data_IF_534051221309
#
_entry.id   IF_534051221309
#
_cell.length_a   1.000
_cell.length_b   1.000
_cell.length_c   1.000
_cell.angle_alpha   90.00
_cell.angle_beta   90.00
_cell.angle_gamma   90.00
#
_symmetry.space_group_name_H-M   'P 1'
#
loop_
_entity.id
_entity.type
_entity.pdbx_description
1 polymer ?
#
# COMPACT_ATOMS: atom_id res chain seq x y z
N UNK A 1 29.53 -42.16 -55.31
CA UNK A 1 28.04 -42.05 -54.28
C UNK A 1 28.25 -40.97 -53.06
N UNK A 2 29.89 -41.07 -52.48
CA UNK A 2 29.51 -40.44 -51.52
C UNK A 2 29.84 -38.86 -51.28
N UNK A 3 30.00 -38.42 -52.88
CA UNK A 3 30.07 -36.91 -52.78
C UNK A 3 28.86 -36.00 -52.84
N UNK A 4 28.45 -36.58 -53.22
CA UNK A 4 26.36 -35.88 -52.41
C UNK A 4 26.06 -36.00 -51.24
N UNK A 5 26.84 -36.48 -50.28
CA UNK A 5 26.88 -37.00 -48.91
C UNK A 5 26.86 -35.31 -48.30
N UNK A 6 28.31 -34.99 -48.61
CA UNK A 6 29.08 -34.03 -47.51
C UNK A 6 27.98 -33.22 -48.05
N UNK A 7 27.39 -32.27 -48.79
CA UNK A 7 26.42 -30.79 -49.11
C UNK A 7 25.33 -31.35 -48.40
N UNK A 8 24.67 -32.43 -48.11
CA UNK A 8 23.37 -32.73 -48.17
C UNK A 8 23.89 -32.86 -46.02
N UNK A 9 25.14 -33.48 -45.71
CA UNK A 9 25.10 -33.06 -44.07
C UNK A 9 25.61 -31.63 -43.38
N UNK A 10 26.36 -30.75 -44.69
CA UNK A 10 26.29 -29.45 -44.11
C UNK A 10 24.73 -28.68 -44.34
N UNK A 11 24.16 -28.93 -44.97
CA UNK A 11 22.88 -28.36 -44.74
C UNK A 11 21.87 -28.69 -44.36
N UNK A 12 22.06 -29.87 -43.35
CA UNK A 12 21.12 -29.94 -42.08
C UNK A 12 22.14 -29.58 -41.01
N UNK A 13 23.07 -29.53 -40.81
CA UNK A 13 23.94 -28.87 -39.92
C UNK A 13 23.30 -27.39 -39.54
N UNK A 14 23.61 -26.28 -40.77
CA UNK A 14 23.04 -25.26 -40.79
C UNK A 14 21.83 -25.00 -40.35
N UNK A 15 20.82 -25.97 -40.95
CA UNK A 15 19.34 -25.69 -40.49
C UNK A 15 19.20 -25.94 -38.89
N UNK A 16 19.95 -26.95 -38.41
CA UNK A 16 19.88 -27.56 -37.05
C UNK A 16 20.52 -26.29 -35.78
N UNK A 17 21.72 -25.65 -36.51
CA UNK A 17 22.07 -24.58 -36.17
C UNK A 17 21.05 -23.08 -35.94
N UNK A 18 20.33 -23.07 -37.08
CA UNK A 18 19.21 -21.60 -37.19
C UNK A 18 18.09 -21.81 -36.66
N UNK A 19 17.61 -23.61 -36.37
CA UNK A 19 16.95 -23.95 -35.57
C UNK A 19 16.93 -23.65 -33.93
N UNK A 20 18.18 -23.97 -33.65
CA UNK A 20 18.63 -23.61 -32.10
C UNK A 20 18.83 -22.31 -31.67
N UNK A 21 19.45 -21.59 -32.76
CA UNK A 21 19.31 -19.88 -32.39
C UNK A 21 17.93 -19.19 -32.05
N UNK A 22 16.89 -20.01 -33.20
CA UNK A 22 15.51 -19.12 -33.40
C UNK A 22 15.00 -19.37 -31.73
N UNK A 23 15.04 -20.82 -31.73
CA UNK A 23 14.22 -21.36 -30.38
C UNK A 23 15.38 -20.57 -29.21
N UNK A 24 16.04 -20.14 -28.94
CA UNK A 24 17.05 -19.43 -27.44
C UNK A 24 16.45 -18.14 -27.66
N UNK A 25 15.99 -17.63 -28.93
CA UNK A 25 15.76 -16.01 -29.11
C UNK A 25 14.26 -16.07 -28.70
N UNK A 26 13.44 -16.90 -29.18
CA UNK A 26 12.19 -17.27 -28.78
C UNK A 26 12.16 -17.13 -27.18
N UNK A 27 12.57 -18.05 -26.82
CA UNK A 27 12.74 -18.10 -25.26
C UNK A 27 13.12 -17.31 -24.30
N UNK A 28 14.35 -16.38 -24.85
CA UNK A 28 15.14 -15.37 -24.00
C UNK A 28 13.89 -14.31 -24.12
N UNK A 29 13.12 -13.69 -25.40
CA UNK A 29 11.47 -12.93 -25.60
C UNK A 29 10.57 -13.25 -24.69
N UNK A 30 10.44 -14.69 -24.56
CA UNK A 30 9.36 -14.95 -23.41
C UNK A 30 9.55 -14.38 -21.98
N UNK A 31 10.96 -14.81 -21.28
CA UNK A 31 11.42 -14.41 -20.27
C UNK A 31 11.42 -13.09 -19.75
N UNK A 32 11.83 -12.36 -20.94
CA UNK A 32 11.90 -10.95 -21.51
C UNK A 32 10.54 -10.20 -20.91
N UNK A 33 9.57 -10.87 -21.63
CA UNK A 33 8.31 -10.39 -21.80
C UNK A 33 7.16 -11.06 -20.00
N UNK A 34 7.73 -11.91 -19.36
CA UNK A 34 7.27 -12.37 -18.36
C UNK A 34 7.87 -11.33 -17.27
N UNK A 35 9.30 -11.16 -17.40
CA UNK A 35 9.62 -10.35 -16.30
C UNK A 35 9.04 -8.85 -16.25
N UNK A 36 9.01 -8.20 -17.46
CA UNK A 36 8.24 -7.22 -17.73
C UNK A 36 6.77 -6.84 -17.41
N UNK A 37 5.92 -8.02 -17.49
CA UNK A 37 4.70 -8.28 -16.65
C UNK A 37 4.62 -8.06 -15.44
N UNK A 38 6.09 -9.04 -14.83
CA UNK A 38 5.63 -9.29 -13.34
C UNK A 38 5.99 -7.67 -12.52
N UNK A 39 6.92 -6.93 -13.72
CA UNK A 39 7.58 -5.72 -12.58
C UNK A 39 6.57 -4.58 -12.85
N UNK A 40 5.77 -4.73 -13.60
CA UNK A 40 4.21 -4.05 -14.16
C UNK A 40 3.63 -4.11 -12.71
N UNK A 41 2.93 -6.01 -12.54
CA UNK A 41 2.18 -6.07 -11.58
C UNK A 41 2.34 -5.88 -10.54
N UNK A 42 3.92 -5.32 -9.76
CA UNK A 42 4.51 -5.18 -8.67
C UNK A 42 4.38 -3.49 -8.85
N UNK A 43 4.36 -2.88 -10.00
CA UNK A 43 3.98 -1.59 -9.62
C UNK A 43 2.83 -0.75 -9.27
N UNK A 44 1.98 -1.55 -10.10
CA UNK A 44 0.65 -1.31 -9.92
C UNK A 44 -0.15 -1.42 -8.02
N UNK A 45 0.82 -3.15 -8.08
CA UNK A 45 0.15 -3.16 -6.64
C UNK A 45 0.86 -2.34 -5.48
N UNK A 46 1.89 -1.43 -5.85
CA UNK A 46 2.70 -0.49 -5.08
C UNK A 46 1.47 0.77 -4.83
N UNK A 47 1.21 1.39 -6.78
CA UNK A 47 0.54 2.17 -6.88
C UNK A 47 -0.72 1.86 -5.42
N UNK A 48 -1.55 0.91 -5.61
CA UNK A 48 -2.52 0.82 -4.95
C UNK A 48 -2.36 0.83 -3.42
N UNK A 49 -0.99 0.19 -3.03
CA UNK A 49 -1.05 0.06 -1.51
C UNK A 49 -0.89 1.82 -0.98
N UNK A 50 -0.14 2.58 -1.71
CA UNK A 50 0.29 4.04 -1.47
C UNK A 50 -1.04 4.74 -1.30
N UNK A 51 -1.92 4.40 -2.95
CA UNK A 51 -3.13 4.71 -2.53
C UNK A 51 -4.32 4.67 -1.17
N UNK A 52 -4.16 3.74 -0.79
CA UNK A 52 -4.81 3.43 0.62
C UNK A 52 -4.16 3.58 2.08
N UNK A 53 -2.48 3.94 1.91
CA UNK A 53 -1.88 4.38 3.19
C UNK A 53 -2.65 6.02 3.12
N UNK A 54 -2.37 6.62 2.26
CA UNK A 54 -3.49 8.08 1.75
C UNK A 54 -4.92 7.53 2.33
N UNK A 55 -5.51 7.32 2.08
CA UNK A 55 -6.87 6.92 2.36
C UNK A 55 -7.01 6.60 4.03
N UNK A 56 -6.08 5.53 4.49
CA UNK A 56 -5.96 5.19 5.88
C UNK A 56 -5.10 6.11 6.86
N UNK A 57 -4.84 7.41 6.67
CA UNK A 57 -4.27 8.59 6.73
C UNK A 57 -5.11 9.77 7.21
N UNK A 58 -5.74 9.59 5.69
CA UNK A 58 -7.44 10.18 5.94
C UNK A 58 -8.20 10.51 6.91
N UNK A 59 -8.16 8.87 7.26
CA UNK A 59 -9.21 8.64 8.04
C UNK A 59 -9.10 8.79 9.28
N UNK A 60 -7.21 8.51 10.12
CA UNK A 60 -6.95 8.31 11.16
C UNK A 60 -7.09 9.68 11.74
N UNK A 61 -6.86 10.78 10.24
CA UNK A 61 -6.93 12.77 10.44
C UNK A 61 -8.19 13.04 11.11
N UNK A 62 -9.46 12.32 10.58
CA UNK A 62 -11.01 12.56 10.76
C UNK A 62 -11.26 12.00 11.73
N UNK A 63 -10.68 10.94 11.99
CA UNK A 63 -11.09 10.35 13.21
C UNK A 63 -10.69 10.90 14.52
N UNK A 64 -9.06 11.48 14.38
CA UNK A 64 -8.40 12.48 15.54
C UNK A 64 -9.08 13.67 15.67
N UNK A 65 -9.43 14.40 14.81
CA UNK A 65 -10.74 15.68 14.85
C UNK A 65 -11.81 15.25 15.12
N UNK A 66 -12.74 14.02 15.19
CA UNK A 66 -13.85 14.22 15.14
C UNK A 66 -13.50 13.36 17.09
N UNK A 67 -13.17 12.67 17.41
CA UNK A 67 -13.05 12.50 18.71
C UNK A 67 -12.37 13.77 19.67
N UNK A 68 -11.59 14.69 19.45
CA UNK A 68 -11.11 16.07 19.85
C UNK A 68 -12.35 16.80 20.05
N UNK A 69 -13.65 17.04 18.81
CA UNK A 69 -14.75 17.94 18.97
C UNK A 69 -15.66 17.11 19.62
N UNK A 70 -15.85 15.54 19.66
CA UNK A 70 -16.48 15.00 20.63
C UNK A 70 -15.99 15.53 22.57
N UNK A 71 -14.72 15.58 22.47
CA UNK A 71 -14.00 15.93 23.54
C UNK A 71 -14.98 17.27 24.37
N UNK A 72 -14.42 17.96 23.41
CA UNK A 72 -15.51 19.68 23.74
C UNK A 72 -16.39 19.59 24.33
N UNK A 73 -17.48 18.97 23.55
CA UNK A 73 -18.76 18.81 23.30
C UNK A 73 -19.23 17.93 25.17
N UNK A 74 -18.41 17.02 25.22
CA UNK A 74 -18.50 16.37 26.51
C UNK A 74 -18.13 17.72 27.62
N UNK A 75 -17.02 18.30 27.43
CA UNK A 75 -16.62 19.16 28.49
C UNK A 75 -18.04 20.51 28.65
N UNK A 76 -18.21 21.03 27.55
CA UNK A 76 -19.54 21.83 27.49
C UNK A 76 -20.67 21.63 28.09
N UNK A 77 -20.54 20.10 27.85
CA UNK A 77 -22.17 19.88 28.16
C UNK A 77 -22.33 19.20 29.85
N UNK A 78 -21.20 18.84 30.13
CA UNK A 78 -20.82 18.78 31.78
C UNK A 78 -20.87 20.05 32.50
N UNK A 79 -20.22 21.16 32.03
CA UNK A 79 -20.50 22.61 32.29
C UNK A 79 -21.95 22.68 32.38
N UNK A 80 -22.49 22.81 31.36
CA UNK A 80 -24.00 23.35 31.30
C UNK A 80 -24.87 22.41 32.23
N UNK A 81 -25.01 21.11 32.75
CA UNK A 81 -25.33 20.30 33.46
C UNK A 81 -25.10 20.88 34.65
N UNK A 82 -23.78 21.29 35.42
CA UNK A 82 -23.40 21.66 36.10
C UNK A 82 -23.59 22.96 36.77
N UNK A 83 -23.95 23.45 35.65
CA UNK A 83 -24.46 24.79 36.00
C UNK A 83 -26.12 25.15 36.46
N UNK A 84 -26.59 23.97 35.73
CA UNK A 84 -28.27 23.64 35.76
C UNK A 84 -28.59 22.59 37.17
N UNK A 85 -27.69 22.41 37.90
CA UNK A 85 -27.58 21.52 39.12
C UNK A 85 -28.16 20.51 39.09
N UNK A 86 -27.88 20.05 37.39
CA UNK A 86 -28.52 18.32 37.33
C UNK A 86 -27.30 17.22 37.74
N UNK A 87 -27.56 16.31 37.71
CA UNK A 87 -26.45 15.31 38.20
C UNK A 87 -26.69 14.52 37.18
N UNK A 88 -25.01 14.37 37.59
CA UNK A 88 -23.84 14.03 36.91
C UNK A 88 -23.72 12.43 36.83
N UNK A 89 -23.93 11.86 35.57
CA UNK A 89 -23.86 10.43 36.25
C UNK A 89 -22.20 10.12 36.12
N UNK A 90 -21.74 8.97 36.71
CA UNK A 90 -20.42 8.94 36.84
C UNK A 90 -19.41 8.00 35.39
N UNK A 91 -19.04 8.64 35.19
CA UNK A 91 -18.52 7.82 33.61
C UNK A 91 -17.91 6.80 33.63
N UNK A 92 -18.35 5.39 33.59
CA UNK A 92 -18.05 3.78 33.30
C UNK A 92 -16.68 3.85 32.33
N UNK A 93 -16.01 4.82 31.84
CA UNK A 93 -14.68 5.30 31.47
C UNK A 93 -13.26 5.94 32.13
N UNK A 94 -12.48 5.74 31.82
CA UNK A 94 -11.51 6.09 32.50
C UNK A 94 -10.97 7.91 31.90
N UNK A 95 -11.66 8.64 32.59
CA UNK A 95 -11.70 10.34 31.95
C UNK A 95 -10.02 10.94 31.92
N UNK A 96 -9.36 10.71 32.92
CA UNK A 96 -8.57 10.34 32.85
C UNK A 96 -7.39 11.04 31.60
N UNK A 97 -7.78 9.96 30.75
CA UNK A 97 -7.51 9.94 29.23
C UNK A 97 -7.50 11.18 28.14
N UNK A 98 -9.13 11.38 28.64
CA UNK A 98 -9.28 13.28 28.17
C UNK A 98 -8.93 14.01 28.27
N UNK A 99 -8.23 14.38 29.75
CA UNK A 99 -7.35 15.70 30.38
C UNK A 99 -5.80 15.19 30.07
N UNK A 100 -5.16 14.48 30.14
CA UNK A 100 -3.25 14.15 29.97
C UNK A 100 -3.48 14.36 28.29
N UNK A 101 -4.26 14.47 27.55
CA UNK A 101 -3.67 14.83 25.81
C UNK A 101 -3.68 16.27 25.51
N UNK A 102 -4.19 17.10 26.48
CA UNK A 102 -4.47 18.64 26.12
C UNK A 102 -2.86 19.18 26.69
N UNK A 103 -2.21 18.82 27.57
CA UNK A 103 -1.12 19.54 27.91
C UNK A 103 0.10 19.04 26.90
N UNK A 104 0.21 18.19 26.07
CA UNK A 104 1.69 17.61 25.45
C UNK A 104 1.18 18.60 23.43
N UNK A 105 -0.50 18.90 23.25
CA UNK A 105 -0.37 19.76 22.03
C UNK A 105 -0.05 21.44 22.62
N UNK A 106 0.02 21.82 23.63
CA UNK A 106 0.45 23.49 23.99
C UNK A 106 1.88 23.01 24.05
N UNK A 107 2.72 22.10 24.44
CA UNK A 107 4.14 22.50 24.81
C UNK A 107 5.27 22.17 23.12
N UNK A 108 4.11 21.62 22.16
CA UNK A 108 5.19 21.59 20.67
C UNK A 108 4.86 22.84 19.97
N UNK A 109 4.01 23.89 19.84
CA UNK A 109 3.74 25.25 19.39
C UNK A 109 4.60 26.12 19.94
N UNK A 110 5.53 26.34 20.94
CA UNK A 110 5.98 27.56 21.29
C UNK A 110 7.72 27.65 21.43
#
# INVERSE_FOLDING_TARGET
>A
MFWLIAPVCSIIGALLLHHKLTSKILHMKQAISIKNIALRGVREEGQKLDEQEIDLQNQQTSMQSNIFRLRTDIKDLLNSAKEKGLPIPEASFPLEELYELEETSEKEGS
#
